data_IF_687817496619
#
_entry.id   IF_687817496619
#
_cell.length_a   1.000
_cell.length_b   1.000
_cell.length_c   1.000
_cell.angle_alpha   90.00
_cell.angle_beta   90.00
_cell.angle_gamma   90.00
#
_symmetry.space_group_name_H-M   'P 1'
#
loop_
_entity.id
_entity.type
_entity.pdbx_description
1 polymer ?
#
# COMPACT_ATOMS: atom_id res chain seq x y z
N UNK A 1 1.77 3.90 1.58
CA UNK A 1 2.84 2.84 1.83
C UNK A 1 2.80 2.43 3.07
N UNK A 2 2.56 0.99 3.89
CA UNK A 2 2.00 0.28 4.61
C UNK A 2 3.76 -0.41 5.35
N UNK A 3 3.80 -0.39 6.38
CA UNK A 3 5.54 -1.18 7.07
C UNK A 3 5.08 -1.01 8.43
N UNK A 4 4.63 -2.48 9.01
CA UNK A 4 4.91 -3.08 10.60
C UNK A 4 5.77 -2.35 11.19
N UNK A 5 6.66 -1.76 10.81
CA UNK A 5 8.16 -1.50 11.20
C UNK A 5 8.52 -0.06 10.49
N UNK A 6 9.29 1.21 11.98
CA UNK A 6 9.51 2.22 10.48
C UNK A 6 10.63 2.57 11.38
N UNK A 7 11.60 1.91 10.56
CA UNK A 7 13.50 2.35 10.46
C UNK A 7 13.97 3.41 9.80
N UNK A 8 15.08 3.56 9.59
CA UNK A 8 15.02 5.39 9.23
C UNK A 8 15.15 4.79 7.12
N UNK A 9 15.67 3.60 7.07
CA UNK A 9 15.79 3.07 5.74
C UNK A 9 14.63 3.67 4.99
N UNK A 10 13.13 2.80 5.72
CA UNK A 10 11.87 2.90 5.27
C UNK A 10 11.15 4.13 5.15
N UNK A 11 11.25 4.95 6.17
CA UNK A 11 11.35 6.49 6.24
C UNK A 11 11.54 7.11 4.97
N UNK A 12 13.05 6.96 4.43
CA UNK A 12 13.66 7.59 3.45
C UNK A 12 13.12 7.03 2.16
N UNK A 13 12.69 5.75 1.74
CA UNK A 13 12.01 5.28 0.66
C UNK A 13 10.53 5.77 0.87
N UNK A 14 9.49 6.05 2.04
CA UNK A 14 8.50 6.74 1.78
C UNK A 14 8.87 8.09 1.62
N UNK A 15 9.74 8.89 2.57
CA UNK A 15 9.74 10.37 1.63
C UNK A 15 10.43 10.10 0.13
N UNK A 16 10.60 9.59 -0.33
CA UNK A 16 11.28 9.44 -1.84
C UNK A 16 10.33 9.08 -2.64
N UNK A 17 8.91 8.47 -2.10
CA UNK A 17 7.49 8.22 -2.90
C UNK A 17 6.73 8.83 -2.45
N UNK A 18 6.14 10.01 -1.33
CA UNK A 18 5.37 10.81 -1.09
C UNK A 18 5.75 11.81 -0.40
N UNK A 19 4.88 13.19 -1.18
CA UNK A 19 5.41 14.37 -0.53
C UNK A 19 4.42 14.86 0.40
N UNK A 20 3.50 14.32 0.37
CA UNK A 20 2.97 15.19 1.30
C UNK A 20 2.18 13.70 2.21
N UNK A 21 2.38 12.56 3.07
CA UNK A 21 2.16 11.49 3.62
C UNK A 21 1.74 11.69 5.02
N UNK A 22 0.27 11.62 5.28
CA UNK A 22 -0.14 11.42 6.92
C UNK A 22 0.72 10.56 7.26
N UNK A 23 1.27 10.43 8.25
CA UNK A 23 1.94 9.05 8.92
C UNK A 23 0.86 8.71 10.10
N UNK A 24 0.13 7.34 9.73
CA UNK A 24 -0.87 7.05 10.96
C UNK A 24 0.08 5.66 11.62
N UNK A 25 0.01 5.74 12.51
CA UNK A 25 0.64 4.49 13.19
C UNK A 25 -0.53 3.49 13.94
N UNK A 26 -1.34 2.67 13.81
CA UNK A 26 -2.26 1.67 13.84
C UNK A 26 -1.59 0.63 15.08
N UNK A 27 -1.34 1.32 16.25
CA UNK A 27 -1.63 0.00 17.36
C UNK A 27 -0.50 0.01 18.51
N UNK A 28 -0.79 -0.06 19.69
CA UNK A 28 0.26 -0.42 20.73
C UNK A 28 0.42 -2.03 20.60
N UNK A 29 1.56 -2.36 20.97
CA UNK A 29 1.89 -3.86 21.43
C UNK A 29 0.41 -4.47 22.13
N UNK A 30 0.15 -3.13 23.05
CA UNK A 30 -1.76 -3.98 23.70
C UNK A 30 -2.33 -3.57 22.74
N UNK A 31 -3.39 -4.28 21.68
CA UNK A 31 -4.28 -4.47 21.04
C UNK A 31 -5.55 -3.99 22.02
N UNK A 32 -5.72 -2.58 21.40
CA UNK A 32 -7.10 -2.23 21.52
C UNK A 32 -7.07 -0.99 20.83
N UNK A 33 -7.97 -1.21 19.70
CA UNK A 33 -8.40 -0.15 19.03
C UNK A 33 -9.45 0.97 20.09
N UNK A 34 -8.70 2.09 20.14
CA UNK A 34 -9.51 2.63 20.98
C UNK A 34 -10.79 3.20 19.95
N UNK A 35 -11.90 3.06 21.13
CA UNK A 35 -13.03 3.44 20.41
C UNK A 35 -13.71 5.16 20.46
N UNK A 36 -12.91 5.36 21.34
CA UNK A 36 -13.23 7.40 21.06
C UNK A 36 -11.89 7.83 20.05
N UNK A 37 -11.55 7.01 19.35
CA UNK A 37 -10.66 8.28 18.03
C UNK A 37 -11.53 7.84 17.31
N UNK A 38 -11.90 9.54 16.71
CA UNK A 38 -12.54 9.91 15.04
C UNK A 38 -11.95 9.08 14.18
N UNK A 39 -11.97 8.00 13.30
CA UNK A 39 -11.54 7.40 12.51
C UNK A 39 -11.68 8.32 10.93
N UNK A 40 -10.51 8.82 10.48
CA UNK A 40 -10.64 9.97 9.51
C UNK A 40 -10.05 9.25 8.22
N UNK A 41 -11.39 8.33 7.48
CA UNK A 41 -10.63 7.46 6.54
C UNK A 41 -10.94 8.70 4.93
N UNK A 42 -9.67 9.28 4.39
CA UNK A 42 -9.68 9.92 3.49
C UNK A 42 -10.02 9.34 2.27
N UNK A 43 -10.65 9.71 1.41
CA UNK A 43 -11.45 8.56 0.25
C UNK A 43 -10.29 8.23 -0.83
N UNK A 44 -8.79 8.64 -1.02
CA UNK A 44 -8.23 8.49 -1.82
C UNK A 44 -6.77 7.96 -1.69
N UNK A 45 -6.76 7.24 -0.18
CA UNK A 45 -5.04 6.35 -0.23
C UNK A 45 -4.69 5.62 -1.12
N UNK A 46 -3.72 5.65 -2.06
CA UNK A 46 -3.42 4.79 -2.53
C UNK A 46 -2.04 3.73 -1.66
N UNK A 47 -2.52 2.26 -1.75
CA UNK A 47 -1.74 1.19 -1.05
C UNK A 47 -1.24 0.34 -1.86
N UNK A 48 0.33 0.02 -1.58
CA UNK A 48 0.91 -0.60 -1.77
C UNK A 48 1.32 -1.84 -1.19
N UNK A 49 1.64 -3.19 -1.82
CA UNK A 49 1.56 -4.19 -1.04
C UNK A 49 2.38 -4.74 -1.61
N UNK A 50 3.42 -5.37 -0.44
CA UNK A 50 4.48 -6.04 -0.81
C UNK A 50 4.25 -7.68 -0.92
N UNK A 51 4.40 -7.93 -1.79
CA UNK A 51 4.34 -9.76 -1.85
C UNK A 51 5.51 -10.66 -2.38
N UNK A 52 6.22 -11.87 -2.09
CA UNK A 52 7.25 -12.07 -1.89
C UNK A 52 7.28 -12.79 -3.59
N UNK A 53 6.50 -13.29 -4.48
CA UNK A 53 6.91 -13.25 -5.82
C UNK A 53 6.02 -13.07 -6.67
N UNK A 54 6.41 -12.94 -8.27
CA UNK A 54 5.77 -12.56 -9.30
C UNK A 54 3.94 -12.95 -9.03
N UNK A 55 4.18 -14.39 -9.01
CA UNK A 55 2.94 -15.00 -9.37
C UNK A 55 2.00 -14.79 -8.13
N UNK A 56 2.43 -14.61 -6.50
CA UNK A 56 1.23 -14.31 -5.90
C UNK A 56 1.03 -12.74 -5.69
N UNK A 57 2.07 -11.86 -6.74
CA UNK A 57 1.39 -10.53 -6.97
C UNK A 57 0.12 -10.79 -8.49
N UNK A 58 -0.08 -11.39 -9.36
CA UNK A 58 -0.95 -11.33 -9.84
C UNK A 58 -1.96 -11.64 -9.15
N UNK A 59 -1.90 -13.33 -8.63
CA UNK A 59 -2.90 -13.62 -7.90
C UNK A 59 -3.94 -13.10 -7.08
N UNK A 60 -3.26 -11.71 -6.54
CA UNK A 60 -3.44 -10.89 -5.34
C UNK A 60 -4.33 -10.08 -6.21
N UNK A 61 -3.90 -9.64 -7.16
CA UNK A 61 -4.62 -8.39 -7.79
C UNK A 61 -5.81 -9.07 -8.69
N UNK A 62 -5.65 -10.45 -8.73
CA UNK A 62 -6.69 -11.29 -9.42
C UNK A 62 -8.40 -11.13 -8.61
N UNK A 63 -7.70 -11.51 -7.52
CA UNK A 63 -8.36 -11.64 -6.01
C UNK A 63 -9.23 -10.24 -5.46
N UNK A 64 -8.44 -9.21 -5.60
CA UNK A 64 -9.14 -7.72 -5.20
C UNK A 64 -9.46 -7.40 -6.32
N UNK A 65 -9.63 -7.43 -7.43
CA UNK A 65 -9.90 -6.75 -8.75
C UNK A 65 -11.47 -7.42 -8.79
N UNK A 66 -12.06 -9.15 -8.62
CA UNK A 66 -12.81 -9.97 -8.25
C UNK A 66 -13.56 -9.11 -7.53
N UNK A 67 -13.37 -8.97 -6.01
CA UNK A 67 -14.00 -8.44 -5.42
C UNK A 67 -14.30 -6.83 -5.12
N UNK A 68 -14.05 -6.42 -6.57
CA UNK A 68 -14.24 -4.97 -6.63
C UNK A 68 -13.16 -4.11 -6.64
N UNK A 69 -12.12 -3.92 -5.92
CA UNK A 69 -11.10 -3.24 -6.02
C UNK A 69 -10.69 -2.97 -7.35
N UNK A 70 -9.86 -1.15 -6.85
CA UNK A 70 -9.27 -0.98 -8.17
C UNK A 70 -7.79 -1.15 -7.78
N UNK A 71 -7.11 -2.28 -7.77
CA UNK A 71 -5.62 -3.30 -8.11
C UNK A 71 -5.09 -3.41 -9.06
N UNK A 72 -3.68 -2.75 -9.18
CA UNK A 72 -2.55 -3.16 -10.11
C UNK A 72 -1.35 -3.85 -9.23
N UNK A 73 -0.75 -4.71 -10.05
CA UNK A 73 0.68 -5.39 -10.03
C UNK A 73 1.70 -4.51 -10.77
N UNK A 74 3.38 -4.20 -10.15
CA UNK A 74 3.90 -4.39 -10.90
C UNK A 74 4.91 -5.56 -10.58
N UNK A 75 6.02 -6.19 -11.61
CA UNK A 75 6.80 -7.19 -11.86
C UNK A 75 7.61 -7.04 -12.58
N UNK A 76 8.49 -7.48 -13.13
CA UNK A 76 9.53 -7.68 -13.96
C UNK A 76 8.87 -8.01 -15.37
N UNK A 77 8.15 -9.04 -15.47
CA UNK A 77 7.38 -9.40 -16.46
C UNK A 77 6.15 -8.92 -17.13
N UNK A 78 5.64 -7.64 -16.34
CA UNK A 78 4.52 -6.80 -16.96
C UNK A 78 5.18 -6.05 -17.99
N UNK A 79 4.55 -5.66 -18.99
CA UNK A 79 4.43 -4.81 -19.88
C UNK A 79 4.44 -2.89 -19.46
N UNK A 80 5.43 -1.95 -20.22
CA UNK A 80 5.78 -0.97 -19.40
C UNK A 80 4.68 -0.18 -19.30
N UNK A 81 3.67 -0.08 -20.35
CA UNK A 81 2.89 0.03 -20.46
C UNK A 81 1.85 -0.20 -19.28
N UNK A 82 2.09 -1.15 -18.31
CA UNK A 82 1.08 -1.56 -17.55
C UNK A 82 1.75 -1.12 -15.90
N UNK A 83 3.00 -0.63 -15.98
CA UNK A 83 3.91 -0.01 -14.83
C UNK A 83 3.50 1.50 -14.91
N UNK A 84 3.40 1.94 -15.66
CA UNK A 84 2.98 3.39 -16.10
C UNK A 84 1.60 3.65 -15.77
N UNK A 85 1.15 3.16 -16.59
CA UNK A 85 -0.16 3.02 -15.37
C UNK A 85 -0.77 2.83 -14.42
N UNK A 86 -0.30 1.98 -13.48
CA UNK A 86 -0.15 1.65 -12.20
C UNK A 86 0.61 2.81 -10.76
N UNK A 87 1.43 3.56 -12.07
CA UNK A 87 2.30 4.96 -11.01
C UNK A 87 1.98 6.13 -11.62
N UNK A 88 1.05 6.64 -12.31
CA UNK A 88 0.69 7.52 -13.15
C UNK A 88 -0.60 8.13 -13.60
N UNK A 89 -1.15 7.46 -12.61
CA UNK A 89 -3.03 7.96 -12.22
C UNK A 89 -2.96 9.22 -10.73
#
# INVERSE_FOLDING_TARGET
MFSATWPKDVRKLAMDFQTEAAHLNVGSLELAANHNITQIVEPECKTIIFVETKRKADDLTRWMRRDGWPALCIHGDKGQSERDWALGG
#
